data_IF_457043366781
#
_entry.id   IF_457043366781
#
_cell.length_a   1.000
_cell.length_b   1.000
_cell.length_c   1.000
_cell.angle_alpha   90.00
_cell.angle_beta   90.00
_cell.angle_gamma   90.00
#
_symmetry.space_group_name_H-M   'P 1'
#
loop_
_entity.id
_entity.type
_entity.pdbx_description
1 polymer ?
#
# COMPACT_ATOMS: atom_id res chain seq x y z
N UNK A 1 45.32 -49.87 -37.74
CA UNK A 1 45.68 -48.68 -37.23
C UNK A 1 44.23 -48.29 -36.81
N UNK A 2 44.18 -47.53 -35.61
CA UNK A 2 42.44 -47.28 -35.17
C UNK A 2 43.25 -46.11 -34.23
N UNK A 3 42.84 -44.92 -35.13
CA UNK A 3 42.19 -43.64 -33.82
C UNK A 3 41.64 -43.15 -33.31
N UNK A 4 41.73 -43.49 -31.91
CA UNK A 4 40.91 -42.64 -30.89
C UNK A 4 40.74 -41.23 -31.04
N UNK A 5 39.74 -41.32 -30.69
CA UNK A 5 38.94 -39.57 -31.44
C UNK A 5 38.87 -39.21 -29.44
N UNK A 6 39.46 -38.49 -28.89
CA UNK A 6 39.44 -37.96 -27.73
C UNK A 6 38.51 -36.97 -27.99
N UNK A 7 37.26 -36.99 -27.17
CA UNK A 7 36.12 -35.75 -26.77
C UNK A 7 36.48 -34.68 -25.91
N UNK A 8 37.15 -34.06 -25.67
CA UNK A 8 37.14 -33.13 -24.83
C UNK A 8 35.49 -31.99 -24.56
N UNK A 9 35.02 -32.60 -23.72
CA UNK A 9 33.56 -32.10 -23.03
C UNK A 9 34.03 -30.88 -22.12
N UNK A 10 34.03 -29.52 -22.68
CA UNK A 10 34.87 -28.67 -21.72
C UNK A 10 33.01 -28.17 -21.26
N UNK A 11 32.78 -28.29 -19.29
CA UNK A 11 31.74 -27.77 -18.73
C UNK A 11 31.92 -26.84 -18.81
N UNK A 12 30.61 -25.94 -19.68
CA UNK A 12 30.72 -24.60 -19.70
C UNK A 12 29.93 -24.54 -18.01
N UNK A 13 30.71 -24.11 -16.93
CA UNK A 13 29.59 -23.26 -15.86
C UNK A 13 29.37 -22.14 -16.10
N UNK A 14 27.71 -21.80 -16.51
CA UNK A 14 27.37 -20.30 -16.88
C UNK A 14 27.26 -20.15 -15.41
N UNK A 15 27.96 -19.14 -14.53
CA UNK A 15 28.09 -18.13 -14.03
C UNK A 15 26.27 -17.47 -14.24
N UNK A 16 25.23 -18.17 -13.28
CA UNK A 16 23.83 -16.81 -13.45
C UNK A 16 24.24 -15.81 -12.56
N UNK A 17 24.81 -14.85 -13.19
CA UNK A 17 24.93 -13.53 -12.59
C UNK A 17 23.53 -13.36 -12.44
N UNK A 18 23.18 -13.19 -11.06
CA UNK A 18 21.74 -12.93 -10.44
C UNK A 18 21.70 -11.36 -11.00
N UNK A 19 21.14 -10.33 -11.33
CA UNK A 19 21.84 -8.88 -11.55
C UNK A 19 21.56 -7.99 -10.01
N UNK A 20 22.73 -8.24 -9.47
CA UNK A 20 22.69 -7.50 -8.30
C UNK A 20 22.51 -5.99 -8.47
N UNK A 21 21.97 -5.56 -7.72
CA UNK A 21 21.56 -4.01 -7.39
C UNK A 21 22.31 -3.10 -8.39
N UNK A 22 22.27 -2.84 -9.48
CA UNK A 22 22.68 -2.05 -10.30
C UNK A 22 22.62 -0.47 -10.50
N UNK A 23 21.95 -0.60 -9.02
CA UNK A 23 21.72 1.34 -8.86
C UNK A 23 22.68 1.59 -7.46
N UNK A 24 23.44 2.62 -8.04
CA UNK A 24 24.89 3.10 -6.50
C UNK A 24 23.73 3.98 -5.89
N UNK A 25 22.73 3.73 -5.30
CA UNK A 25 21.76 4.38 -4.44
C UNK A 25 22.08 3.49 -2.86
N UNK A 26 22.40 4.42 -1.86
CA UNK A 26 22.47 3.61 -1.10
C UNK A 26 21.73 3.41 0.34
N UNK A 27 21.52 1.62 0.59
CA UNK A 27 20.51 0.94 0.59
C UNK A 27 21.14 1.05 2.71
N UNK A 28 20.28 0.95 3.52
CA UNK A 28 21.04 1.12 5.14
C UNK A 28 21.06 -0.39 5.00
N UNK A 29 21.63 -0.77 6.37
CA UNK A 29 22.38 -2.40 6.68
C UNK A 29 21.12 -2.75 7.11
N UNK A 30 20.13 -2.16 7.76
CA UNK A 30 18.64 -2.01 8.53
C UNK A 30 18.27 -2.85 7.07
N UNK A 31 17.86 -2.29 6.38
CA UNK A 31 16.63 -2.31 5.13
C UNK A 31 17.46 -3.42 4.27
N UNK A 32 19.10 -3.81 4.06
CA UNK A 32 19.78 -5.07 3.55
C UNK A 32 18.99 -5.90 4.33
N UNK A 33 19.54 -6.54 5.25
CA UNK A 33 19.20 -7.59 6.13
C UNK A 33 17.86 -8.02 5.95
N UNK A 34 16.98 -6.88 5.93
CA UNK A 34 15.37 -7.40 5.71
C UNK A 34 14.99 -8.08 4.19
N UNK A 35 15.91 -7.52 3.81
CA UNK A 35 15.40 -8.15 1.88
C UNK A 35 16.62 -9.27 1.72
N UNK A 36 17.76 -9.38 2.69
CA UNK A 36 18.55 -10.87 2.64
C UNK A 36 17.26 -12.23 2.62
N UNK A 37 16.62 -11.87 3.68
CA UNK A 37 15.51 -12.75 3.95
C UNK A 37 14.39 -12.74 3.71
N UNK A 38 14.04 -11.79 3.46
CA UNK A 38 12.17 -11.25 2.55
C UNK A 38 12.16 -11.84 1.29
N UNK A 39 13.78 -11.48 0.16
CA UNK A 39 13.62 -11.09 -0.85
C UNK A 39 13.21 -13.34 -1.40
N UNK A 40 13.21 -13.86 -0.46
CA UNK A 40 13.04 -15.25 -0.55
C UNK A 40 11.55 -15.24 -0.49
N UNK A 41 11.12 -15.08 0.64
CA UNK A 41 10.29 -15.89 1.93
C UNK A 41 8.94 -14.81 0.90
N UNK A 42 9.23 -13.55 0.59
CA UNK A 42 8.65 -12.34 0.33
C UNK A 42 8.92 -11.24 -1.03
N UNK A 43 9.44 -12.71 -2.72
CA UNK A 43 9.63 -11.76 -3.46
C UNK A 43 8.82 -10.73 -3.85
N UNK A 44 7.38 -10.76 -4.11
CA UNK A 44 6.34 -10.03 -4.74
C UNK A 44 6.66 -8.31 -4.04
N UNK A 45 6.82 -8.65 -2.92
CA UNK A 45 7.12 -7.11 -1.78
C UNK A 45 8.21 -6.52 -2.15
N UNK A 46 9.29 -7.20 -1.89
CA UNK A 46 10.73 -6.91 -2.42
C UNK A 46 11.09 -6.51 -4.04
N UNK A 47 10.24 -7.45 -4.97
CA UNK A 47 10.03 -6.56 -6.06
C UNK A 47 9.67 -5.73 -6.54
N UNK A 48 7.91 -5.91 -5.57
CA UNK A 48 7.11 -4.16 -5.62
C UNK A 48 7.95 -2.50 -5.37
N UNK A 49 8.84 -3.14 -3.76
CA UNK A 49 9.42 -2.32 -3.43
C UNK A 49 10.53 -2.08 -4.50
N UNK A 50 11.37 -2.78 -5.14
CA UNK A 50 12.48 -2.39 -6.01
C UNK A 50 12.20 -1.47 -6.77
N UNK A 51 11.16 -1.48 -7.53
CA UNK A 51 10.23 -0.64 -8.66
C UNK A 51 9.37 0.53 -8.07
N UNK A 52 10.11 1.10 -7.39
CA UNK A 52 9.12 2.20 -6.09
C UNK A 52 10.31 3.26 -6.71
N UNK A 53 9.91 4.41 -6.46
CA UNK A 53 11.00 5.67 -6.36
C UNK A 53 11.32 5.35 -5.01
N UNK A 54 10.85 4.90 -4.29
CA UNK A 54 11.73 4.82 -2.88
C UNK A 54 12.60 4.23 -2.56
N UNK A 55 12.80 2.60 -3.89
CA UNK A 55 14.12 2.66 -3.70
C UNK A 55 15.44 3.26 -4.69
N UNK A 56 14.85 4.17 -5.28
CA UNK A 56 15.54 5.13 -6.83
C UNK A 56 16.18 6.12 -6.06
N UNK A 57 15.46 6.86 -5.38
CA UNK A 57 16.04 8.11 -4.84
C UNK A 57 16.07 8.26 -2.91
N UNK A 58 17.61 8.83 -2.80
CA UNK A 58 17.15 9.21 -1.40
C UNK A 58 16.80 10.34 -1.20
N UNK A 59 15.73 10.58 0.28
CA UNK A 59 15.43 11.67 0.15
C UNK A 59 15.91 13.14 -0.04
N UNK A 60 17.40 13.17 0.33
CA UNK A 60 18.24 14.36 0.33
C UNK A 60 18.30 14.86 -1.26
N UNK A 61 18.42 13.62 -2.42
CA UNK A 61 18.18 13.94 -3.42
C UNK A 61 16.68 14.18 -3.68
N UNK A 62 15.81 13.69 -3.12
CA UNK A 62 14.53 14.44 -3.74
C UNK A 62 14.07 15.58 -3.32
N UNK A 63 14.99 15.92 -2.22
CA UNK A 63 14.59 17.14 -1.28
C UNK A 63 15.07 18.64 -2.26
N UNK A 64 16.36 18.29 -3.12
CA UNK A 64 17.29 18.86 -4.14
C UNK A 64 15.99 19.37 -5.39
N UNK A 65 15.32 18.40 -5.72
CA UNK A 65 14.33 18.65 -6.53
C UNK A 65 13.31 19.90 -6.46
N UNK A 66 13.01 20.81 -7.89
CA UNK A 66 12.66 22.42 -7.24
C UNK A 66 10.89 21.87 -7.88
N UNK A 67 10.30 22.90 -7.44
CA UNK A 67 8.74 23.39 -7.80
C UNK A 67 7.89 21.70 -7.90
N UNK A 68 6.50 21.77 -8.61
CA UNK A 68 5.92 20.89 -8.40
C UNK A 68 6.52 19.35 -8.88
N UNK A 69 7.57 19.45 -9.49
CA UNK A 69 8.38 17.77 -9.37
C UNK A 69 8.89 17.33 -8.24
N UNK A 70 9.29 18.06 -7.22
CA UNK A 70 9.66 17.95 -5.64
C UNK A 70 8.50 16.55 -5.49
N UNK A 71 8.45 15.93 -4.48
CA UNK A 71 7.67 15.08 -4.29
C UNK A 71 7.73 14.86 -2.87
N UNK A 72 8.84 15.02 -2.19
CA UNK A 72 9.15 15.56 -0.84
C UNK A 72 8.96 16.74 -0.34
N UNK A 73 7.49 16.87 0.78
CA UNK A 73 7.10 18.14 1.34
C UNK A 73 7.34 18.47 1.80
N UNK A 74 7.95 18.00 3.17
CA UNK A 74 8.12 17.97 4.30
C UNK A 74 9.68 18.99 3.96
N UNK A 75 9.90 20.19 4.96
CA UNK A 75 10.58 21.27 4.84
C UNK A 75 12.09 20.42 4.98
N UNK A 76 12.26 19.35 6.08
CA UNK A 76 13.28 18.81 7.14
C UNK A 76 12.73 17.71 7.26
N UNK A 77 13.79 16.56 6.87
CA UNK A 77 13.90 15.00 6.90
C UNK A 77 14.79 14.44 7.99
N UNK A 78 14.68 13.49 8.90
CA UNK A 78 15.61 13.29 9.95
C UNK A 78 16.70 12.90 9.18
N UNK A 79 17.57 13.35 9.63
CA UNK A 79 19.18 13.42 9.38
C UNK A 79 19.46 11.63 8.86
N UNK A 80 19.23 10.70 9.78
CA UNK A 80 19.27 8.72 9.80
C UNK A 80 18.71 8.95 8.27
N UNK A 81 17.81 9.59 7.69
CA UNK A 81 16.49 8.87 6.52
C UNK A 81 17.53 9.42 5.53
N UNK A 82 17.83 10.76 5.04
CA UNK A 82 18.40 11.50 4.39
C UNK A 82 19.49 11.26 3.10
N UNK A 83 20.53 9.90 3.65
CA UNK A 83 21.58 9.77 2.82
C UNK A 83 21.10 8.44 1.85
N UNK A 84 20.01 7.43 2.95
CA UNK A 84 19.26 5.96 2.30
C UNK A 84 18.38 6.13 1.48
N UNK A 85 18.41 5.37 0.55
CA UNK A 85 17.13 5.03 0.18
C UNK A 85 15.95 4.65 1.09
N UNK A 86 14.56 4.64 1.04
CA UNK A 86 13.52 4.35 1.98
C UNK A 86 13.60 2.38 1.71
N UNK A 87 13.62 2.28 2.39
CA UNK A 87 13.79 1.00 2.54
C UNK A 87 12.87 0.23 3.38
N UNK A 88 12.48 -1.30 3.60
CA UNK A 88 11.63 -1.65 4.38
C UNK A 88 11.81 -1.03 5.96
N UNK A 89 13.01 -0.90 6.83
CA UNK A 89 13.55 -0.31 7.85
C UNK A 89 12.78 0.87 8.28
N UNK A 90 13.41 1.53 7.18
CA UNK A 90 12.77 3.39 6.96
C UNK A 90 11.23 3.75 6.54
N UNK A 91 10.53 2.44 6.89
CA UNK A 91 9.11 2.24 6.82
C UNK A 91 8.73 2.00 8.38
N UNK A 92 9.04 0.51 8.45
CA UNK A 92 8.28 -0.47 9.61
C UNK A 92 8.84 -0.32 10.87
N UNK A 93 10.39 0.44 10.96
CA UNK A 93 10.99 0.66 12.36
C UNK A 93 10.46 2.06 12.71
N UNK A 94 10.11 2.97 11.89
CA UNK A 94 9.75 4.40 11.88
C UNK A 94 9.02 4.57 13.17
N UNK A 95 9.29 5.26 13.81
CA UNK A 95 8.04 5.83 15.25
C UNK A 95 7.61 4.63 16.25
N UNK A 96 8.11 3.49 16.49
CA UNK A 96 7.74 1.74 16.95
C UNK A 96 6.85 2.37 18.66
N UNK A 97 7.22 3.19 19.24
CA UNK A 97 6.60 3.73 20.14
C UNK A 97 5.63 4.05 19.96
N UNK A 98 5.04 4.71 18.74
CA UNK A 98 3.60 5.48 17.90
C UNK A 98 2.74 3.99 18.08
N UNK A 99 3.09 3.15 17.59
CA UNK A 99 2.39 1.86 17.12
C UNK A 99 2.14 0.87 18.31
N UNK A 100 1.04 0.74 18.21
CA UNK A 100 0.97 -0.81 19.24
C UNK A 100 1.08 -2.18 19.06
N UNK A 101 1.36 -2.66 17.36
CA UNK A 101 1.74 -3.91 16.76
C UNK A 101 2.76 -3.80 16.89
N UNK A 102 3.85 -3.00 17.32
CA UNK A 102 5.57 -3.14 17.44
C UNK A 102 6.04 -4.28 18.22
N UNK A 103 6.37 -5.36 17.30
CA UNK A 103 7.15 -6.33 18.44
C UNK A 103 8.47 -6.35 17.40
N UNK A 104 9.54 -6.99 18.73
CA UNK A 104 10.52 -7.66 17.82
C UNK A 104 10.98 -8.60 17.04
N UNK A 105 11.62 -8.86 16.05
CA UNK A 105 12.16 -9.08 14.77
C UNK A 105 13.42 -8.98 14.29
N UNK A 106 14.33 -9.92 14.77
CA UNK A 106 15.75 -10.00 14.15
C UNK A 106 16.13 -8.47 14.48
N UNK A 107 16.24 -8.41 15.54
CA UNK A 107 16.77 -7.01 16.52
C UNK A 107 16.17 -6.15 16.13
N UNK A 108 14.98 -6.35 15.89
CA UNK A 108 14.47 -4.48 15.10
C UNK A 108 13.30 -4.60 15.85
N UNK A 109 12.90 -3.37 16.27
CA UNK A 109 11.35 -2.91 16.27
C UNK A 109 10.63 -2.59 15.68
N UNK A 110 10.14 -3.49 15.14
CA UNK A 110 9.16 -3.58 13.74
C UNK A 110 7.87 -3.55 14.01
N UNK A 111 7.58 -2.37 13.43
CA UNK A 111 5.13 -2.69 13.43
C UNK A 111 5.03 -3.04 11.72
N UNK A 112 3.85 -3.43 11.96
CA UNK A 112 3.51 -4.25 10.70
C UNK A 112 2.58 -2.90 9.58
N UNK A 113 1.69 -2.66 10.33
CA UNK A 113 1.13 -1.51 9.91
C UNK A 113 1.93 -0.05 9.37
N UNK A 114 2.35 0.25 9.02
CA UNK A 114 3.17 1.76 8.20
C UNK A 114 1.32 2.67 8.01
N UNK A 115 1.37 4.05 8.54
CA UNK A 115 0.11 4.51 9.00
C UNK A 115 0.54 6.22 8.30
N UNK A 116 -0.30 7.05 7.73
CA UNK A 116 -0.52 7.96 7.15
C UNK A 116 0.52 9.23 8.07
N UNK A 117 1.06 9.26 9.52
CA UNK A 117 1.63 9.77 9.97
C UNK A 117 3.14 9.27 9.81
N UNK A 118 3.75 8.11 9.65
CA UNK A 118 4.68 7.81 9.19
C UNK A 118 5.14 8.24 7.86
N UNK A 119 4.25 8.55 6.74
CA UNK A 119 4.42 9.03 5.44
C UNK A 119 4.55 10.71 5.83
N UNK A 120 3.95 10.89 6.65
CA UNK A 120 3.97 12.74 6.85
C UNK A 120 5.50 13.11 6.87
N UNK A 121 6.30 11.70 7.58
CA UNK A 121 7.69 11.78 7.70
C UNK A 121 8.69 13.02 6.63
N UNK A 122 8.01 12.57 5.48
CA UNK A 122 8.62 12.96 4.26
C UNK A 122 7.22 13.79 3.70
N UNK A 123 6.23 13.46 3.59
CA UNK A 123 4.98 13.91 2.61
C UNK A 123 4.19 15.10 3.19
N UNK A 124 4.56 15.75 4.34
CA UNK A 124 3.67 16.54 4.99
C UNK A 124 2.61 16.95 4.26
N UNK A 125 2.70 17.89 3.46
CA UNK A 125 1.36 18.43 2.76
C UNK A 125 0.46 17.25 2.62
N UNK A 126 0.69 16.36 1.91
CA UNK A 126 -0.35 15.13 1.49
C UNK A 126 -0.66 14.84 2.73
N UNK A 127 -0.07 14.91 3.70
CA UNK A 127 -0.42 14.31 5.04
C UNK A 127 -1.94 15.27 5.43
N UNK A 128 -1.17 16.43 5.56
CA UNK A 128 -2.32 17.20 5.72
C UNK A 128 -3.49 17.91 5.18
N UNK A 129 -3.46 17.65 3.90
CA UNK A 129 -4.24 17.99 2.82
C UNK A 129 -5.20 16.45 2.90
N UNK A 130 -4.37 15.29 2.74
CA UNK A 130 -5.58 13.94 3.10
C UNK A 130 -6.40 14.17 4.07
N UNK A 131 -5.72 14.42 5.43
CA UNK A 131 -6.63 14.82 6.63
C UNK A 131 -7.91 15.45 6.54
N UNK A 132 -7.62 16.69 5.64
CA UNK A 132 -9.23 17.12 5.43
C UNK A 132 -9.79 16.59 4.48
N UNK A 133 -9.61 15.62 3.60
CA UNK A 133 -10.59 14.75 3.03
C UNK A 133 -11.03 14.20 2.99
N UNK A 134 -12.98 14.04 2.38
CA UNK A 134 -13.84 13.37 3.40
C UNK A 134 -13.77 11.61 3.37
N UNK A 135 -12.38 10.75 2.45
CA UNK A 135 -12.49 9.48 2.47
C UNK A 135 -11.47 9.17 3.63
N UNK A 136 -10.60 10.54 4.43
CA UNK A 136 -9.90 9.57 5.38
C UNK A 136 -10.80 9.83 6.70
N UNK A 137 -12.12 10.12 6.47
CA UNK A 137 -13.12 10.13 7.67
C UNK A 137 -14.11 9.34 7.46
N UNK A 138 -13.78 8.22 6.14
CA UNK A 138 -15.05 7.33 5.85
C UNK A 138 -15.64 6.27 6.82
N UNK A 139 -14.59 5.67 7.66
CA UNK A 139 -15.02 4.81 8.68
C UNK A 139 -15.98 5.83 9.66
N UNK A 140 -15.15 6.53 10.38
CA UNK A 140 -16.73 7.33 10.94
C UNK A 140 -17.75 7.83 10.63
N UNK A 141 -17.63 8.48 9.26
CA UNK A 141 -19.08 8.61 8.60
C UNK A 141 -20.27 7.45 8.49
N UNK A 142 -19.48 6.59 8.50
CA UNK A 142 -19.96 5.05 8.72
C UNK A 142 -20.72 4.70 10.08
N UNK A 143 -19.86 4.64 10.76
CA UNK A 143 -19.34 3.80 12.20
C UNK A 143 -20.15 4.80 12.94
N UNK A 144 -20.56 5.84 12.75
CA UNK A 144 -21.46 7.37 13.89
C UNK A 144 -22.85 7.38 13.39
N UNK A 145 -23.27 6.74 12.08
CA UNK A 145 -24.41 7.53 11.85
C UNK A 145 -25.24 6.13 11.58
N UNK A 146 -26.76 6.34 12.76
CA UNK A 146 -27.44 5.43 13.22
C UNK A 146 -28.56 5.11 12.15
N UNK A 147 -29.20 5.73 10.60
CA UNK A 147 -29.37 5.76 9.63
C UNK A 147 -28.79 4.30 8.58
N UNK A 148 -27.04 4.50 9.11
CA UNK A 148 -26.01 3.54 8.42
C UNK A 148 -26.02 2.13 8.89
N UNK A 149 -25.81 2.33 10.37
CA UNK A 149 -26.10 1.23 11.15
C UNK A 149 -27.32 0.31 11.14
N UNK A 150 -28.66 0.97 11.11
CA UNK A 150 -29.78 0.26 10.87
C UNK A 150 -29.54 -0.49 9.39
N UNK A 151 -29.29 0.39 8.21
CA UNK A 151 -29.27 -0.33 6.99
C UNK A 151 -28.05 -1.40 6.94
N UNK A 152 -27.25 -1.35 7.66
CA UNK A 152 -26.27 -2.72 7.76
C UNK A 152 -26.67 -4.13 8.38
N UNK A 153 -27.33 -3.41 9.60
CA UNK A 153 -28.10 -4.37 9.91
C UNK A 153 -29.32 -5.17 9.29
N UNK A 154 -29.66 -4.47 8.16
CA UNK A 154 -30.69 -4.75 7.78
C UNK A 154 -30.58 -5.91 6.15
N UNK A 155 -29.22 -5.35 5.58
CA UNK A 155 -28.60 -6.17 4.51
C UNK A 155 -28.02 -7.40 5.25
N UNK A 156 -26.91 -6.98 6.06
CA UNK A 156 -25.87 -8.20 6.58
C UNK A 156 -26.15 -9.06 7.67
N UNK A 157 -27.58 -8.71 8.62
CA UNK A 157 -27.43 -9.75 9.11
C UNK A 157 -28.07 -10.88 8.86
N UNK A 158 -27.54 -11.95 9.59
CA UNK A 158 -27.63 -13.57 9.39
C UNK A 158 -29.58 -13.83 9.87
N UNK A 159 -29.71 -14.14 9.01
CA UNK A 159 -31.54 -14.08 9.25
C UNK A 159 -31.53 -15.53 9.15
N UNK A 160 -32.21 -16.48 10.04
CA UNK A 160 -32.79 -17.75 10.40
C UNK A 160 -34.08 -17.65 10.49
N UNK A 161 -34.77 -18.69 9.93
CA UNK A 161 -36.39 -18.96 9.86
C UNK A 161 -36.37 -20.58 11.08
N UNK A 162 -36.73 -20.31 11.92
CA UNK A 162 -36.77 -21.57 12.55
C UNK A 162 -38.24 -21.78 13.27
N UNK A 163 -39.43 -22.39 13.30
CA UNK A 163 -40.63 -22.67 13.93
C UNK A 163 -41.59 -21.40 13.72
N UNK A 164 -41.42 -21.03 12.45
CA UNK A 164 -42.66 -20.15 11.78
C UNK A 164 -42.09 -18.44 12.27
N UNK A 165 -41.15 -18.68 13.03
CA UNK A 165 -40.28 -17.07 13.56
C UNK A 165 -38.73 -16.87 12.48
N UNK A 166 -39.13 -16.03 11.89
CA UNK A 166 -37.21 -15.26 11.68
C UNK A 166 -36.69 -14.40 12.91
N UNK A 167 -35.48 -14.91 12.92
CA UNK A 167 -34.70 -14.21 14.07
C UNK A 167 -33.53 -13.83 12.89
N UNK A 168 -32.76 -12.60 13.77
CA UNK A 168 -32.13 -11.76 13.10
C UNK A 168 -30.62 -11.59 13.60
N UNK A 169 -29.68 -11.84 13.25
CA UNK A 169 -28.38 -12.05 14.32
C UNK A 169 -27.21 -10.84 13.56
N UNK A 170 -26.77 -9.76 13.85
CA UNK A 170 -26.17 -9.15 13.70
C UNK A 170 -24.83 -9.67 13.09
N UNK A 171 -24.15 -9.13 11.54
CA UNK A 171 -22.69 -9.28 11.26
C UNK A 171 -22.00 -9.71 12.17
N UNK A 172 -20.80 -10.61 11.74
CA UNK A 172 -19.47 -10.08 12.70
C UNK A 172 -18.96 -9.48 12.06
N UNK A 173 -17.73 -9.21 13.00
CA UNK A 173 -16.67 -8.05 12.32
C UNK A 173 -15.98 -8.59 11.12
N UNK A 174 -15.99 -9.84 10.92
CA UNK A 174 -15.21 -10.16 9.53
C UNK A 174 -16.26 -9.71 8.13
N UNK A 175 -17.58 -10.16 8.37
CA UNK A 175 -18.10 -9.57 7.36
C UNK A 175 -18.42 -8.13 7.27
N UNK A 176 -18.42 -7.79 8.31
CA UNK A 176 -18.28 -6.14 8.13
C UNK A 176 -17.21 -5.67 7.09
N UNK A 177 -16.10 -6.15 7.73
CA UNK A 177 -14.91 -5.54 6.93
C UNK A 177 -14.64 -6.10 5.81
N UNK A 178 -15.05 -6.96 4.69
CA UNK A 178 -16.02 -7.41 3.54
C UNK A 178 -17.02 -6.98 2.70
N UNK A 179 -17.68 -5.74 3.54
CA UNK A 179 -18.84 -5.35 2.91
C UNK A 179 -18.51 -4.36 3.01
N UNK A 180 -19.42 -3.13 3.91
CA UNK A 180 -18.94 -1.58 3.78
C UNK A 180 -17.47 -1.86 3.93
N UNK A 181 -16.99 -1.96 5.07
CA UNK A 181 -15.60 -1.56 5.81
C UNK A 181 -14.42 -1.47 4.81
N UNK A 182 -14.75 -2.45 3.86
CA UNK A 182 -13.54 -2.96 2.37
C UNK A 182 -13.22 -1.57 2.09
N UNK A 183 -14.44 -0.82 1.85
CA UNK A 183 -13.71 0.17 1.13
C UNK A 183 -13.56 1.69 1.91
N UNK A 184 -14.36 1.55 2.87
CA UNK A 184 -14.44 2.69 3.94
C UNK A 184 -13.32 2.77 5.37
N UNK A 185 -12.92 1.52 5.23
CA UNK A 185 -11.44 1.29 6.43
C UNK A 185 -12.43 0.41 7.31
N UNK A 186 -11.66 0.02 8.19
CA UNK A 186 -11.43 -0.39 9.81
C UNK A 186 -11.18 0.07 10.45
N UNK A 187 -11.52 -0.30 11.99
CA UNK A 187 -10.66 0.71 12.97
C UNK A 187 -9.82 -0.73 13.67
N UNK A 188 -8.44 -0.53 13.17
CA UNK A 188 -7.34 -1.30 13.87
C UNK A 188 -7.57 -1.50 15.14
N UNK A 189 -7.03 -2.64 15.58
CA UNK A 189 -7.05 -2.79 17.33
C UNK A 189 -6.53 -4.17 17.47
N UNK A 190 -4.98 -3.73 18.54
CA UNK A 190 -4.36 -4.80 19.20
C UNK A 190 -4.93 -5.83 19.66
N UNK A 191 -5.28 -7.23 19.32
CA UNK A 191 -5.84 -8.29 20.07
C UNK A 191 -4.93 -9.24 20.93
N UNK A 192 -3.52 -9.14 20.48
CA UNK A 192 -2.85 -9.58 21.40
C UNK A 192 -1.75 -10.52 20.67
N UNK A 193 -0.83 -11.15 21.27
CA UNK A 193 0.35 -11.68 20.29
C UNK A 193 0.06 -13.04 19.79
N UNK A 194 0.59 -13.87 18.95
CA UNK A 194 0.77 -15.46 18.82
C UNK A 194 2.18 -15.76 18.41
N UNK A 195 2.36 -16.92 19.14
CA UNK A 195 4.13 -17.58 18.21
C UNK A 195 3.32 -18.19 17.06
N UNK A 196 4.34 -17.84 15.83
CA UNK A 196 4.37 -19.08 14.71
C UNK A 196 5.94 -19.81 14.60
N UNK A 197 5.23 -21.17 14.26
CA UNK A 197 6.95 -21.60 13.70
C UNK A 197 6.96 -21.36 12.57
N UNK A 198 7.86 -20.87 12.09
CA UNK A 198 8.33 -20.11 10.76
C UNK A 198 9.59 -20.86 10.51
N UNK A 199 9.10 -21.34 8.81
CA UNK A 199 10.09 -22.53 7.96
C UNK A 199 11.93 -21.63 7.83
N UNK A 200 11.81 -20.63 7.78
CA UNK A 200 12.70 -19.51 7.53
C UNK A 200 13.79 -19.43 9.25
N UNK A 201 13.25 -19.27 10.40
CA UNK A 201 13.71 -18.86 11.60
C UNK A 201 13.05 -18.88 12.78
N UNK A 202 12.06 -20.51 12.65
CA UNK A 202 11.65 -21.00 13.85
C UNK A 202 10.74 -20.33 14.47
N UNK A 203 10.36 -20.38 15.63
CA UNK A 203 9.46 -19.46 16.51
C UNK A 203 9.65 -18.28 16.68
N UNK A 204 8.56 -17.29 16.05
CA UNK A 204 8.40 -16.09 16.49
C UNK A 204 7.33 -15.50 16.43
N UNK A 205 7.39 -14.44 17.81
CA UNK A 205 6.27 -13.33 17.63
C UNK A 205 5.26 -12.68 17.32
N UNK A 206 3.89 -12.41 16.65
CA UNK A 206 3.29 -12.03 15.81
C UNK A 206 2.27 -11.13 16.62
N UNK A 207 2.51 -9.89 16.27
CA UNK A 207 1.01 -9.33 16.77
C UNK A 207 -0.48 -9.89 16.39
N UNK A 208 -1.26 -9.97 16.55
CA UNK A 208 -2.89 -9.87 16.31
C UNK A 208 -3.46 -9.06 16.21
N UNK A 209 -3.44 -8.30 14.80
CA UNK A 209 -4.21 -7.03 14.69
C UNK A 209 -5.84 -6.81 14.14
N UNK A 210 -6.68 -6.66 14.89
CA UNK A 210 -8.00 -7.26 14.18
C UNK A 210 -8.08 -5.89 13.54
N UNK A 211 -9.08 -6.05 11.98
CA UNK A 211 -9.62 -5.38 11.24
C UNK A 211 -8.71 -5.69 10.04
N UNK A 212 -7.57 -5.88 10.64
CA UNK A 212 -6.13 -6.23 9.90
C UNK A 212 -6.46 -7.53 8.61
N UNK A 213 -6.06 -7.46 7.39
CA UNK A 213 -5.51 -6.52 6.65
C UNK A 213 -6.69 -5.98 6.01
N UNK A 214 -6.55 -4.23 5.85
CA UNK A 214 -7.42 -3.66 5.29
C UNK A 214 -6.85 -2.44 4.46
N UNK A 215 -7.40 -2.12 3.11
CA UNK A 215 -7.11 -1.07 2.64
C UNK A 215 -8.12 0.07 2.49
N UNK A 216 -8.97 -0.07 2.98
CA UNK A 216 -10.22 1.00 3.18
C UNK A 216 -9.87 2.32 3.16
N UNK A 217 -10.50 3.33 2.51
CA UNK A 217 -9.87 4.87 2.54
C UNK A 217 -9.47 5.41 3.77
N UNK A 218 -10.27 5.08 4.82
CA UNK A 218 -10.84 5.69 5.92
C UNK A 218 -10.39 5.12 6.67
N UNK A 219 -9.41 4.02 6.89
CA UNK A 219 -8.80 3.39 8.36
C UNK A 219 -8.59 3.91 9.10
N UNK A 220 -8.55 3.44 10.57
CA UNK A 220 -8.16 3.96 12.00
C UNK A 220 -7.13 3.16 11.96
N UNK A 221 -5.85 3.99 12.41
CA UNK A 221 -4.67 2.93 12.63
C UNK A 221 -4.41 2.98 14.19
N UNK A 222 -3.31 2.26 14.15
CA UNK A 222 -2.94 1.81 15.26
C UNK A 222 -2.44 2.63 16.54
N UNK A 223 -1.83 3.80 15.80
CA UNK A 223 -0.76 4.98 16.65
C UNK A 223 -2.52 6.25 16.61
N UNK A 224 -3.76 5.69 16.25
CA UNK A 224 -5.08 6.80 16.00
C UNK A 224 -4.99 7.76 14.46
N UNK A 225 -4.06 7.79 13.73
CA UNK A 225 -3.83 8.12 12.77
C UNK A 225 -5.35 7.65 11.79
N UNK A 226 -6.11 8.81 10.84
CA UNK A 226 -7.01 8.57 9.93
C UNK A 226 -6.63 8.38 7.90
N UNK A 227 -6.91 6.96 8.09
CA UNK A 227 -6.84 7.12 6.12
C UNK A 227 -6.01 6.00 5.81
N UNK A 228 -5.64 5.50 4.84
CA UNK A 228 -4.90 5.03 3.91
C UNK A 228 -4.04 5.09 2.73
N UNK A 229 -2.62 5.70 2.52
CA UNK A 229 -2.47 6.43 1.77
C UNK A 229 -2.12 5.13 -0.04
N UNK A 230 -1.95 4.04 0.98
CA UNK A 230 -1.95 2.84 0.11
C UNK A 230 -3.25 1.77 -0.42
N UNK A 231 -4.42 2.71 -0.09
CA UNK A 231 -5.90 2.42 -0.68
C UNK A 231 -5.46 3.05 -2.34
N UNK A 232 -4.54 3.80 -2.54
CA UNK A 232 -4.69 4.74 -3.94
C UNK A 232 -3.25 4.41 -4.09
N UNK A 233 -2.09 4.81 -3.87
CA UNK A 233 -0.93 4.16 -3.79
C UNK A 233 -0.39 2.50 -3.55
N UNK A 234 -0.34 2.16 -4.40
CA UNK A 234 -0.35 0.68 -3.76
C UNK A 234 0.78 0.26 -3.41
N UNK A 235 0.70 -0.34 -2.11
CA UNK A 235 2.09 -0.92 -1.82
C UNK A 235 2.84 -2.00 -2.63
N UNK A 236 4.21 -2.23 -3.08
CA UNK A 236 5.16 -1.73 -2.24
C UNK A 236 6.00 -0.83 -3.18
N UNK A 237 4.82 -0.86 -4.48
CA UNK A 237 5.52 -0.26 -5.68
C UNK A 237 5.04 1.46 -5.35
N UNK A 238 4.31 1.60 -4.73
CA UNK A 238 3.94 2.97 -4.03
C UNK A 238 3.65 4.32 -5.91
N UNK A 239 2.94 3.30 -6.75
CA UNK A 239 3.30 4.29 -8.26
C UNK A 239 1.49 5.23 -8.25
N UNK A 240 2.34 6.15 -9.09
CA UNK A 240 1.57 7.12 -8.93
C UNK A 240 0.88 7.02 -10.34
N UNK A 241 1.23 6.04 -11.09
CA UNK A 241 0.75 5.59 -12.23
C UNK A 241 -0.64 5.19 -11.66
N UNK A 242 -0.49 3.93 -11.21
CA UNK A 242 -1.78 3.32 -10.21
C UNK A 242 -2.13 4.58 -9.85
N UNK A 243 -2.11 4.96 -8.72
CA UNK A 243 -3.23 6.59 -8.96
C UNK A 243 -4.07 7.32 -9.61
N UNK A 244 -3.16 7.33 -10.51
CA UNK A 244 -3.78 8.22 -11.36
C UNK A 244 -4.76 7.49 -12.46
N UNK A 245 -4.94 6.17 -12.41
CA UNK A 245 -5.59 5.12 -13.13
C UNK A 245 -7.11 5.26 -12.64
N UNK A 246 -7.90 5.59 -13.45
CA UNK A 246 -9.52 5.35 -13.09
C UNK A 246 -9.70 4.28 -11.90
N UNK A 247 -9.58 3.05 -12.74
CA UNK A 247 -9.28 1.48 -12.18
C UNK A 247 -8.89 1.58 -10.75
N UNK A 248 -8.08 2.62 -10.05
CA UNK A 248 -7.55 2.65 -8.83
C UNK A 248 -9.39 3.16 -7.53
N UNK A 249 -9.84 4.31 -8.38
CA UNK A 249 -11.11 4.86 -7.82
C UNK A 249 -12.15 3.66 -7.95
N UNK A 250 -12.22 2.82 -9.10
CA UNK A 250 -12.89 1.61 -9.15
C UNK A 250 -13.13 0.75 -8.33
N UNK A 251 -12.41 0.24 -7.57
CA UNK A 251 -12.23 -1.11 -6.43
C UNK A 251 -13.11 -0.41 -5.29
N UNK A 252 -13.79 1.09 -4.77
CA UNK A 252 -14.53 1.04 -4.26
C UNK A 252 -16.08 2.57 -5.15
N UNK A 253 -15.72 2.87 -6.27
CA UNK A 253 -16.63 3.83 -6.71
C UNK A 253 -17.23 2.84 -8.10
N UNK A 254 -17.82 2.03 -7.52
CA UNK A 254 -18.81 0.98 -8.56
C UNK A 254 -19.60 0.54 -8.82
N UNK A 255 -20.46 0.88 -7.11
CA UNK A 255 -21.66 0.07 -6.93
C UNK A 255 -22.70 0.99 -7.23
N UNK A 256 -24.14 0.42 -7.18
CA UNK A 256 -25.38 1.40 -7.32
C UNK A 256 -25.46 2.40 -6.27
N UNK A 257 -24.85 2.73 -5.24
CA UNK A 257 -25.12 3.66 -4.48
C UNK A 257 -23.46 4.47 -4.54
N UNK A 258 -22.40 4.32 -5.00
CA UNK A 258 -21.66 5.37 -5.24
C UNK A 258 -21.07 4.66 -6.77
N UNK A 259 -21.49 5.14 -8.19
CA UNK A 259 -21.75 5.08 -9.28
C UNK A 259 -20.50 5.99 -9.56
N UNK A 260 -19.80 6.25 -9.37
CA UNK A 260 -19.18 7.29 -10.02
C UNK A 260 -18.03 7.00 -11.49
N UNK A 261 -17.57 5.90 -11.23
CA UNK A 261 -17.05 5.03 -12.07
C UNK A 261 -17.56 4.91 -13.37
N UNK A 262 -19.07 4.05 -12.95
CA UNK A 262 -19.27 4.13 -14.07
C UNK A 262 -20.18 5.15 -15.11
N UNK A 263 -20.65 6.73 -14.45
CA UNK A 263 -20.67 7.42 -14.83
C UNK A 263 -19.31 8.04 -15.72
N UNK A 264 -18.06 8.02 -14.94
CA UNK A 264 -17.20 8.46 -15.76
C UNK A 264 -17.01 7.54 -16.95
N UNK A 265 -16.26 6.29 -16.67
CA UNK A 265 -16.73 5.54 -18.17
C UNK A 265 -17.64 5.93 -19.61
N UNK A 266 -18.98 5.91 -18.97
CA UNK A 266 -19.74 6.76 -20.12
C UNK A 266 -19.59 8.25 -20.46
N UNK A 267 -18.74 8.92 -19.84
CA UNK A 267 -19.06 10.28 -20.02
C UNK A 267 -18.26 10.61 -21.26
N UNK A 268 -17.36 11.54 -21.82
CA UNK A 268 -16.43 11.93 -22.88
C UNK A 268 -15.04 11.68 -22.15
N UNK A 269 -15.23 12.22 -21.00
CA UNK A 269 -13.47 11.72 -20.54
C UNK A 269 -13.53 10.22 -20.25
N UNK A 270 -13.82 9.67 -20.24
CA UNK A 270 -13.89 7.87 -20.01
C UNK A 270 -13.65 7.81 -21.09
N UNK A 271 -14.74 7.81 -22.28
CA UNK A 271 -14.30 7.39 -23.39
C UNK A 271 -13.03 7.17 -23.83
N UNK A 272 -12.65 8.83 -24.38
CA UNK A 272 -11.04 9.62 -24.54
C UNK A 272 -10.32 8.79 -23.70
N UNK A 273 -10.10 8.60 -22.59
CA UNK A 273 -9.50 7.68 -22.01
C UNK A 273 -9.11 5.86 -22.00
N UNK A 274 -10.18 5.64 -22.16
CA UNK A 274 -10.60 4.18 -22.77
C UNK A 274 -9.50 3.87 -24.07
N UNK A 275 -9.61 5.13 -24.92
CA UNK A 275 -9.11 4.94 -26.28
C UNK A 275 -7.64 5.13 -26.13
N UNK A 276 -6.84 6.17 -24.88
CA UNK A 276 -5.94 6.78 -25.45
C UNK A 276 -5.28 6.61 -24.84
N UNK A 277 -5.38 5.81 -22.93
CA UNK A 277 -4.87 5.57 -21.82
C UNK A 277 -3.14 5.07 -22.31
N UNK A 278 -3.27 4.25 -23.19
CA UNK A 278 -1.98 3.28 -23.78
C UNK A 278 -0.49 4.79 -24.19
N UNK A 279 -1.34 5.11 -24.59
CA UNK A 279 -0.43 6.90 -25.55
C UNK A 279 0.07 7.72 -24.37
N UNK A 280 -0.64 7.44 -22.94
CA UNK A 280 -0.50 8.68 -22.09
C UNK A 280 0.95 8.15 -21.05
N UNK A 281 1.49 9.23 -20.55
CA UNK A 281 2.70 9.05 -19.56
C UNK A 281 2.05 9.16 -17.97
N UNK A 282 1.10 8.66 -17.65
CA UNK A 282 1.63 8.21 -16.46
C UNK A 282 2.21 8.70 -15.36
N UNK A 283 3.75 8.16 -15.74
CA UNK A 283 4.95 8.93 -14.59
C UNK A 283 5.09 9.98 -15.11
N UNK A 284 4.94 10.89 -15.63
CA UNK A 284 5.63 11.91 -15.62
C UNK A 284 5.11 12.81 -14.28
N UNK A 285 5.90 13.98 -14.11
CA UNK A 285 5.89 14.58 -12.66
C UNK A 285 6.99 16.08 -13.81
N UNK A 286 6.00 17.25 -13.83
CA UNK A 286 4.86 17.95 -13.57
C UNK A 286 3.98 16.77 -14.33
N UNK A 287 2.65 16.38 -14.33
CA UNK A 287 1.60 15.88 -15.14
C UNK A 287 0.80 16.45 -15.86
N UNK A 288 1.18 16.70 -17.19
CA UNK A 288 0.35 17.80 -18.02
C UNK A 288 -0.36 17.11 -18.94
N UNK A 289 -1.64 18.06 -19.08
CA UNK A 289 -2.56 17.94 -19.83
C UNK A 289 -2.01 19.03 -21.58
N UNK A 290 -2.47 17.28 -22.71
CA UNK A 290 -1.42 18.20 -24.26
C UNK A 290 -0.67 17.61 -24.16
N UNK A 291 0.43 16.95 -23.16
CA UNK A 291 1.41 16.69 -23.23
C UNK A 291 1.49 14.87 -22.84
N UNK A 292 1.32 14.95 -21.46
CA UNK A 292 1.09 13.50 -21.25
C UNK A 292 0.07 12.59 -20.67
N UNK A 293 -0.97 13.45 -21.63
CA UNK A 293 -2.54 13.09 -20.96
C UNK A 293 -3.98 14.09 -21.97
N UNK A 294 -4.61 13.51 -22.51
CA UNK A 294 -5.47 14.07 -23.25
C UNK A 294 -6.75 14.82 -22.79
N UNK A 295 -7.42 13.67 -21.71
CA UNK A 295 -8.45 14.33 -21.03
C UNK A 295 -8.43 13.94 -19.53
N UNK A 296 -9.14 14.19 -18.81
CA UNK A 296 -9.15 14.18 -17.03
C UNK A 296 -9.45 13.08 -16.53
N UNK A 297 -9.08 12.60 -15.72
CA UNK A 297 -8.94 11.27 -14.82
C UNK A 297 -9.72 11.64 -13.67
N UNK A 298 -10.13 10.64 -12.68
CA UNK A 298 -10.68 11.16 -11.33
C UNK A 298 -9.69 11.58 -10.64
N UNK A 299 -8.52 11.32 -10.85
CA UNK A 299 -7.39 12.28 -10.12
C UNK A 299 -6.94 13.24 -10.52
N UNK A 300 -7.79 14.01 -11.53
CA UNK A 300 -7.15 15.10 -11.95
C UNK A 300 -7.74 16.45 -11.65
N UNK A 301 -9.35 15.80 -10.60
CA UNK A 301 -10.52 16.99 -10.28
C UNK A 301 -10.40 16.79 -8.63
#
# INVERSE_FOLDING_TARGET
MKWFMFILTVCLCVLIHNPAFANDTPLSEASAECIDCHASIHPGIVNGWQKSRHAMITPQKAMQVEGVARKVSSPTVPESLQNVVVGCAECHTLRPKAHADTFEHNGYEVHVVVSPDDCQTCHATERKQYAKNIMAHAYGNLANNELHLKHEHAILAETKYKNGKITRTPANDATRAEACYYCHGTKLALAGHETRDTEAAGELEFPIIKGWPNQGVGRINLDGSMGACSACHTRHTFSIEVARKPYTCKECHVGPDVPAYKVYAASKHGNIFSSLQATWNFKAVPWTIGKDFTAPTCATC
#
